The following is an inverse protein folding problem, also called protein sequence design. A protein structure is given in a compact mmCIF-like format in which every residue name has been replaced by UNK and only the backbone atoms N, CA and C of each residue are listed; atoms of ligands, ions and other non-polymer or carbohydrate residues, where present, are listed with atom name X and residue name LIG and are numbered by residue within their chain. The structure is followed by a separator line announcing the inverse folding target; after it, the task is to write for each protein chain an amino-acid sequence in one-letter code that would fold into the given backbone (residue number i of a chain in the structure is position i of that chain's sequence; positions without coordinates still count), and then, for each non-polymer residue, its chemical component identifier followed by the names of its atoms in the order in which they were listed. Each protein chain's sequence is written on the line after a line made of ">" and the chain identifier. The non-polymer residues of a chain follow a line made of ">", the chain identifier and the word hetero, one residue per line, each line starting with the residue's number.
data_IF_744880082787
#
_entry.id   IF_744880082787
#
_cell.length_a   1.000
_cell.length_b   1.000
_cell.length_c   1.000
_cell.angle_alpha   90.00
_cell.angle_beta   90.00
_cell.angle_gamma   90.00
#
_symmetry.space_group_name_H-M   'P 1'
#
loop_
_entity.id
_entity.type
_entity.pdbx_description
1 polymer ?
#
# COMPACT_ATOMS: atom_id res chain seq x y z
N UNK A 1 3.29 -26.07 -28.52
CA UNK A 1 3.66 -25.57 -27.82
C UNK A 1 3.22 -24.93 -26.80
N UNK A 2 3.62 -25.21 -25.42
CA UNK A 2 3.14 -24.78 -23.97
C UNK A 2 3.47 -23.18 -24.17
N UNK A 3 2.76 -22.39 -23.14
CA UNK A 3 3.32 -21.32 -23.58
C UNK A 3 4.67 -21.31 -22.12
N UNK A 4 5.25 -20.28 -21.92
CA UNK A 4 6.84 -21.08 -20.97
C UNK A 4 5.81 -20.69 -19.45
N UNK A 5 5.34 -21.46 -18.77
CA UNK A 5 5.09 -21.31 -17.24
C UNK A 5 5.21 -19.53 -17.27
N UNK A 6 4.28 -19.60 -16.26
CA UNK A 6 4.89 -17.75 -15.33
C UNK A 6 5.97 -18.19 -14.03
N UNK A 7 7.49 -17.93 -14.33
CA UNK A 7 7.76 -17.81 -13.18
C UNK A 7 7.74 -17.69 -12.22
N UNK A 8 7.66 -18.47 -10.99
CA UNK A 8 6.95 -17.90 -9.94
C UNK A 8 7.83 -17.04 -8.82
N UNK A 9 8.82 -16.22 -9.44
CA UNK A 9 9.41 -15.31 -8.66
C UNK A 9 9.36 -13.74 -9.10
N UNK A 10 8.03 -13.63 -10.07
CA UNK A 10 7.86 -11.77 -9.97
C UNK A 10 6.65 -11.41 -9.12
N UNK A 11 7.37 -11.33 -7.91
CA UNK A 11 7.24 -9.96 -7.08
C UNK A 11 7.60 -8.56 -7.51
N UNK A 12 6.70 -7.75 -8.55
CA UNK A 12 7.73 -6.57 -9.13
C UNK A 12 7.80 -5.54 -7.79
N UNK A 13 8.94 -5.40 -8.15
CA UNK A 13 10.08 -4.52 -7.31
C UNK A 13 8.87 -3.34 -6.38
N UNK A 14 7.62 -2.91 -7.22
CA UNK A 14 6.66 -2.04 -6.28
C UNK A 14 6.03 -2.82 -5.35
N UNK A 15 5.58 -3.92 -6.24
CA UNK A 15 4.98 -4.84 -5.15
C UNK A 15 5.02 -5.43 -3.59
N UNK A 16 6.76 -5.62 -3.82
CA UNK A 16 7.51 -5.37 -2.66
C UNK A 16 7.39 -4.69 -1.69
N UNK A 17 7.54 -3.61 -2.63
CA UNK A 17 7.77 -2.53 -1.57
C UNK A 17 6.20 -1.84 -0.95
N UNK A 18 4.78 -2.23 -1.48
CA UNK A 18 3.66 -2.27 -1.23
C UNK A 18 3.80 -3.20 0.24
N UNK A 19 3.90 -4.33 0.10
CA UNK A 19 4.21 -5.67 1.09
C UNK A 19 5.04 -5.29 2.25
N UNK A 20 5.87 -4.24 1.97
CA UNK A 20 6.80 -4.07 3.07
C UNK A 20 5.76 -3.28 4.04
N UNK A 21 5.45 -1.91 3.63
CA UNK A 21 5.13 -0.73 4.34
C UNK A 21 3.65 -0.92 4.47
N UNK A 22 2.87 -2.17 3.67
CA UNK A 22 1.25 -2.55 4.13
C UNK A 22 1.09 -2.19 5.82
N UNK A 23 1.47 -3.63 6.10
CA UNK A 23 1.29 -4.22 7.30
C UNK A 23 1.50 -2.81 8.38
N UNK A 24 2.29 -2.31 8.53
CA UNK A 24 2.37 -1.13 9.38
C UNK A 24 1.35 0.12 9.03
N UNK A 25 1.08 0.08 7.76
CA UNK A 25 0.05 1.29 7.27
C UNK A 25 -1.74 0.74 8.41
N UNK A 26 -1.74 0.18 7.96
CA UNK A 26 -3.08 -0.68 7.92
C UNK A 26 -3.21 -0.84 9.82
N UNK A 27 -2.36 -1.01 10.34
CA UNK A 27 -2.19 -0.80 11.69
C UNK A 27 -2.52 0.29 12.17
N UNK A 28 -1.41 1.41 11.49
CA UNK A 28 -1.59 2.76 11.77
C UNK A 28 -3.42 3.49 11.28
N UNK A 29 -3.65 2.88 10.23
CA UNK A 29 -5.16 3.21 10.09
C UNK A 29 -6.28 2.82 10.57
N UNK A 30 -5.90 1.16 11.63
CA UNK A 30 -6.78 0.83 12.62
C UNK A 30 -6.88 1.43 13.93
N UNK A 31 -5.71 1.99 14.21
CA UNK A 31 -5.55 3.27 15.32
C UNK A 31 -6.25 4.66 15.21
N UNK A 32 -5.74 5.11 13.86
CA UNK A 32 -5.71 6.59 13.81
C UNK A 32 -7.12 6.92 12.88
N UNK A 33 -7.84 6.21 12.03
CA UNK A 33 -8.23 6.20 10.91
C UNK A 33 -7.37 6.74 9.57
N UNK A 34 -5.90 7.29 9.37
CA UNK A 34 -5.23 7.43 8.38
C UNK A 34 -5.51 6.08 7.55
N UNK A 35 -5.70 6.49 6.02
CA UNK A 35 -5.98 5.51 5.11
C UNK A 35 -4.52 4.91 4.73
N UNK A 36 -4.78 4.15 4.79
CA UNK A 36 -3.28 2.88 4.27
C UNK A 36 -3.03 3.46 2.37
N UNK A 37 -3.74 3.33 1.73
CA UNK A 37 -3.67 3.89 -0.05
C UNK A 37 -3.54 5.54 0.45
N UNK A 38 -3.60 6.24 1.40
CA UNK A 38 -3.08 7.46 1.48
C UNK A 38 -1.67 7.59 1.53
N UNK A 39 -1.25 6.91 2.45
CA UNK A 39 0.16 6.39 3.34
C UNK A 39 1.23 6.21 2.26
N UNK A 40 0.53 4.74 1.27
CA UNK A 40 0.92 4.17 0.69
C UNK A 40 1.52 5.25 -0.47
N UNK A 41 0.46 6.07 -1.12
CA UNK A 41 0.69 6.36 -2.22
C UNK A 41 2.00 7.75 -2.35
N UNK A 42 1.61 8.38 -0.81
CA UNK A 42 2.66 9.28 -0.34
C UNK A 42 4.16 8.86 -0.46
N UNK A 43 4.21 7.48 0.13
CA UNK A 43 5.41 6.58 0.20
C UNK A 43 6.02 6.72 -0.97
N UNK A 44 5.06 5.94 -1.89
CA UNK A 44 5.43 6.19 -3.49
C UNK A 44 5.95 7.55 -4.14
N UNK A 45 5.49 8.30 -4.13
CA UNK A 45 5.56 10.03 -4.71
C UNK A 45 6.79 10.24 -3.97
N UNK A 46 6.93 10.38 -2.86
CA UNK A 46 8.00 10.65 -2.02
C UNK A 46 9.14 10.57 -2.07
N UNK A 47 9.08 9.01 -1.92
CA UNK A 47 10.46 8.13 -1.75
C UNK A 47 10.67 7.41 -3.35
N UNK A 48 10.17 7.66 -4.72
CA UNK A 48 10.62 7.02 -5.58
C UNK A 48 10.23 5.05 -5.55
N UNK A 49 8.97 4.76 -4.89
CA UNK A 49 9.38 3.39 -4.72
C UNK A 49 10.54 3.02 -3.27
N UNK A 50 10.78 3.59 -2.88
CA UNK A 50 12.01 3.83 -1.76
C UNK A 50 13.51 3.66 -2.66
N UNK A 51 13.20 4.07 -3.81
CA UNK A 51 14.71 4.31 -4.84
C UNK A 51 15.15 5.70 -4.55
N UNK A 52 14.76 6.51 -4.09
CA UNK A 52 15.55 7.92 -2.93
C UNK A 52 16.47 7.05 -2.87
N UNK A 53 17.52 8.40 -2.64
CA UNK A 53 19.08 7.69 -1.61
C UNK A 53 18.84 8.42 -0.91
N UNK A 54 17.77 9.30 0.16
CA UNK A 54 16.95 9.69 1.39
C UNK A 54 16.65 7.88 1.78
N UNK A 55 15.62 7.92 1.09
CA UNK A 55 14.64 6.73 1.87
C UNK A 55 15.60 5.56 1.74
N UNK A 56 16.59 5.57 1.31
CA UNK A 56 17.60 4.24 1.36
C UNK A 56 18.80 4.52 2.41
N UNK A 57 19.48 5.73 2.19
CA UNK A 57 20.40 6.05 3.41
C UNK A 57 19.89 6.50 5.18
N UNK A 58 18.50 6.93 4.74
CA UNK A 58 18.18 7.65 5.54
C UNK A 58 16.83 6.79 6.35
N UNK A 59 16.53 6.10 5.79
CA UNK A 59 14.87 4.95 5.99
C UNK A 59 13.84 5.97 5.53
N UNK A 60 13.95 7.15 5.21
CA UNK A 60 13.02 8.58 5.50
C UNK A 60 12.37 8.16 4.34
N UNK A 61 10.87 8.04 3.85
CA UNK A 61 10.37 7.58 2.96
C UNK A 61 9.44 9.31 2.60
N UNK A 62 9.35 10.30 3.20
CA UNK A 62 8.75 11.67 3.34
C UNK A 62 9.38 12.66 3.70
N UNK A 63 10.85 12.64 3.23
CA UNK A 63 11.60 13.88 3.20
C UNK A 63 11.72 14.60 4.06
N UNK A 64 11.27 14.12 5.38
CA UNK A 64 11.15 14.61 6.84
C UNK A 64 13.05 15.39 7.07
N UNK A 65 12.16 16.94 7.02
CA UNK A 65 14.04 17.26 7.68
C UNK A 65 14.60 16.84 9.03
N UNK A 66 15.61 16.84 9.26
CA UNK A 66 16.30 16.55 10.84
C UNK A 66 16.31 17.91 11.88
N UNK A 67 16.14 17.95 13.06
CA UNK A 67 16.55 18.52 14.10
C UNK A 67 17.70 17.75 15.30
N UNK A 68 18.76 18.26 15.41
CA UNK A 68 19.12 18.13 16.80
C UNK A 68 18.27 17.98 17.98
N UNK A 69 18.51 16.57 18.74
CA UNK A 69 19.56 15.81 18.73
C UNK A 69 19.17 14.35 17.99
N UNK A 70 18.44 14.51 16.95
CA UNK A 70 17.48 13.35 16.60
C UNK A 70 18.80 12.60 15.74
N UNK A 71 18.81 11.46 15.41
CA UNK A 71 19.57 10.86 14.14
C UNK A 71 19.12 11.98 12.94
N UNK A 72 20.19 11.83 12.44
CA UNK A 72 20.44 12.51 10.99
C UNK A 72 21.17 12.20 9.76
N UNK A 73 20.59 12.28 8.65
CA UNK A 73 21.32 12.47 7.34
C UNK A 73 22.01 13.32 6.49
N UNK A 74 22.65 13.77 6.09
CA UNK A 74 22.56 15.15 5.39
C UNK A 74 23.24 14.53 3.82
N UNK A 75 22.30 15.71 3.39
CA UNK A 75 21.78 14.85 1.72
C UNK A 75 21.77 16.76 0.76
N UNK A 76 22.54 16.71 0.05
CA UNK A 76 22.84 17.73 -1.44
C UNK A 76 21.28 17.55 -1.87
N UNK A 77 20.22 18.85 -1.54
CA UNK A 77 19.12 18.40 -1.86
C UNK A 77 18.92 20.15 -3.06
N UNK A 78 18.26 20.04 -4.25
CA UNK A 78 17.63 21.44 -4.58
C UNK A 78 16.28 21.91 -4.15
N UNK A 79 16.63 23.20 -3.76
CA UNK A 79 15.75 23.99 -2.99
C UNK A 79 15.52 25.28 -4.32
N UNK A 80 14.58 25.81 -4.00
CA UNK A 80 13.98 27.16 -5.31
C UNK A 80 13.98 28.50 -4.25
N UNK A 81 15.12 28.82 -4.28
CA UNK A 81 15.15 30.29 -3.61
C UNK A 81 15.36 31.18 -4.99
N UNK A 82 14.73 32.27 -4.69
CA UNK A 82 14.70 33.69 -5.30
C UNK A 82 14.79 33.46 -6.72
N UNK A 83 13.51 32.70 -6.94
CA UNK A 83 13.48 32.48 -8.31
C UNK A 83 14.49 31.19 -8.75
N UNK A 84 15.43 30.75 -8.52
CA UNK A 84 16.25 29.83 -9.02
C UNK A 84 16.46 28.54 -8.36
N UNK A 85 17.06 27.23 -8.65
CA UNK A 85 16.91 26.56 -8.42
C UNK A 85 18.62 26.63 -7.64
N UNK A 86 19.02 26.24 -6.82
CA UNK A 86 20.32 25.91 -6.11
C UNK A 86 19.97 24.33 -5.58
N UNK A 87 21.72 23.67 -5.34
CA UNK A 87 21.89 23.07 -4.56
C UNK A 87 22.33 23.40 -3.21
N UNK A 88 22.02 22.57 -2.10
CA UNK A 88 22.33 22.70 -0.91
C UNK A 88 22.03 21.86 0.05
N UNK A 89 23.15 21.73 1.41
CA UNK A 89 23.10 20.28 1.83
C UNK A 89 21.65 20.65 3.03
N UNK A 90 20.85 19.52 2.79
CA UNK A 90 20.10 19.60 3.92
C UNK A 90 20.41 18.32 5.02
N UNK A 91 19.64 18.60 6.28
CA UNK A 91 19.61 17.99 7.39
C UNK A 91 18.46 17.03 7.19
N UNK A 92 18.39 15.75 7.23
CA UNK A 92 17.03 14.93 6.92
C UNK A 92 16.84 13.95 8.36
N UNK A 93 15.74 14.13 8.56
CA UNK A 93 15.67 12.54 9.98
C UNK A 93 16.52 11.41 8.98
N UNK A 94 16.91 11.10 10.09
CA UNK A 94 17.19 9.21 10.10
C UNK A 94 16.48 8.15 10.66
N UNK A 95 15.86 7.54 9.99
CA UNK A 95 15.00 6.33 11.19
C UNK A 95 15.57 5.36 10.84
N UNK A 96 15.00 4.03 11.96
CA UNK A 96 15.87 2.82 11.90
C UNK A 96 15.49 1.85 10.71
N UNK A 97 14.39 2.00 10.29
CA UNK A 97 13.44 1.63 9.74
C UNK A 97 12.38 2.45 8.96
N UNK A 98 12.09 1.74 7.78
CA UNK A 98 10.63 2.48 7.29
C UNK A 98 9.26 2.31 8.01
N UNK A 99 9.27 1.66 9.10
CA UNK A 99 8.28 1.98 10.12
C UNK A 99 7.99 3.00 10.89
N UNK A 100 9.52 3.13 10.94
CA UNK A 100 9.41 4.45 12.28
C UNK A 100 9.56 5.68 11.46
N UNK A 101 9.68 5.25 9.74
CA UNK A 101 9.32 6.53 9.06
C UNK A 101 7.59 6.61 8.99
N UNK A 102 7.09 5.45 8.83
CA UNK A 102 5.28 5.85 8.49
C UNK A 102 4.80 6.23 9.86
N UNK A 103 5.51 5.87 11.31
CA UNK A 103 5.18 5.86 12.01
C UNK A 103 5.13 7.61 12.53
N UNK A 104 6.40 8.18 11.92
CA UNK A 104 6.03 9.83 11.81
C UNK A 104 5.84 10.44 10.95
N UNK A 105 5.36 9.99 9.83
CA UNK A 105 4.19 10.43 9.00
C UNK A 105 3.24 10.74 9.57
N UNK A 106 2.27 9.74 10.31
CA UNK A 106 1.07 9.21 11.29
C UNK A 106 1.18 10.46 12.67
N UNK A 107 2.30 10.32 12.47
CA UNK A 107 2.73 11.42 14.32
C UNK A 107 2.30 12.99 13.59
N UNK A 108 2.75 13.63 12.47
CA UNK A 108 2.88 14.37 11.40
C UNK A 108 0.61 15.29 11.49
N UNK A 109 0.24 14.03 11.13
CA UNK A 109 -1.21 14.23 10.77
C UNK A 109 -2.23 14.03 12.28
N UNK A 110 -1.38 13.54 13.36
CA UNK A 110 -2.15 13.54 14.92
C UNK A 110 -1.94 14.82 15.21
N UNK A 111 -0.56 15.23 15.02
CA UNK A 111 -0.03 16.26 15.84
C UNK A 111 -0.72 18.05 15.28
N UNK A 112 -0.29 17.86 14.15
CA UNK A 112 -0.30 19.12 13.21
C UNK A 112 1.08 19.52 13.24
N UNK A 113 0.92 21.06 12.94
CA UNK A 113 2.37 21.80 13.16
C UNK A 113 1.91 22.72 14.38
N UNK A 114 3.20 23.01 14.61
CA UNK A 114 3.47 23.47 16.12
C UNK A 114 2.24 25.13 16.41
N UNK A 115 2.05 25.59 15.18
CA UNK A 115 1.16 26.56 14.89
C UNK A 115 0.06 26.39 14.55
N UNK A 116 -0.16 24.96 14.28
CA UNK A 116 -1.63 25.00 13.78
C UNK A 116 -1.70 23.22 13.83
N UNK A 117 -2.35 22.76 15.48
CA UNK A 117 -2.59 21.11 15.57
C UNK A 117 -3.56 20.67 14.88
N UNK A 118 -4.57 21.41 14.15
CA UNK A 118 -5.27 20.51 13.94
C UNK A 118 -5.29 20.54 12.40
N UNK A 119 -4.31 20.77 11.48
CA UNK A 119 -3.85 21.62 10.19
C UNK A 119 -4.19 20.23 9.31
N UNK A 120 -3.93 18.77 9.70
CA UNK A 120 -4.89 17.66 9.22
C UNK A 120 -5.47 16.58 9.64
N UNK A 121 -6.57 17.48 10.29
CA UNK A 121 -7.65 16.50 11.42
C UNK A 121 -8.75 16.50 10.28
N UNK A 122 -8.55 17.36 9.10
CA UNK A 122 -9.52 16.88 7.47
C UNK A 122 -9.36 15.44 6.92
N UNK A 123 -7.61 15.27 6.69
CA UNK A 123 -7.18 14.24 6.39
C UNK A 123 -7.35 12.98 7.36
N UNK A 124 -7.76 12.65 8.76
CA UNK A 124 -8.20 12.35 9.70
C UNK A 124 -9.77 11.49 9.86
N UNK A 125 -9.81 12.45 9.11
CA UNK A 125 -11.83 12.36 8.93
C UNK A 125 -12.42 12.05 7.71
N UNK A 126 -11.34 12.06 6.86
CA UNK A 126 -11.80 11.25 5.20
C UNK A 126 -12.30 9.93 5.38
N UNK A 127 -13.58 9.67 4.48
CA UNK A 127 -14.05 8.53 4.62
C UNK A 127 -13.46 7.61 3.14
N UNK A 128 -12.82 8.49 2.44
CA UNK A 128 -12.62 7.81 1.49
C UNK A 128 -10.75 8.44 1.25
N UNK A 129 -10.08 7.81 -0.10
CA UNK A 129 -9.24 8.74 -0.75
C UNK A 129 -8.92 10.15 -1.46
N UNK A 130 -9.93 10.04 -1.87
CA UNK A 130 -10.00 11.15 -2.48
C UNK A 130 -10.36 12.52 -2.14
N UNK A 131 -11.54 12.37 -1.23
CA UNK A 131 -11.08 13.59 -0.07
C UNK A 131 -9.94 13.61 0.95
N UNK A 132 -9.51 12.48 1.51
CA UNK A 132 -7.85 12.84 2.23
C UNK A 132 -7.17 13.52 1.58
N UNK A 133 -7.02 13.09 0.09
CA UNK A 133 -6.13 13.73 -0.86
C UNK A 133 -6.56 15.19 -0.88
N UNK A 134 -7.76 15.86 -1.26
CA UNK A 134 -8.03 17.16 -1.23
C UNK A 134 -7.80 17.29 0.01
N UNK A 135 -7.76 17.21 0.84
CA UNK A 135 -7.03 18.03 2.10
C UNK A 135 -6.03 17.72 2.55
N UNK A 136 -5.27 16.98 2.13
CA UNK A 136 -3.76 17.02 1.88
C UNK A 136 -3.36 18.71 0.85
N UNK A 137 -3.88 18.26 0.38
CA UNK A 137 -4.11 19.70 -1.01
C UNK A 137 -4.47 21.06 0.15
N UNK A 138 -5.39 21.33 0.50
CA UNK A 138 -6.21 22.34 1.27
C UNK A 138 -5.56 22.78 2.30
N UNK A 139 -4.79 21.58 3.06
CA UNK A 139 -3.84 21.97 4.33
C UNK A 139 -2.63 22.51 3.94
N UNK A 140 -2.14 22.42 2.55
CA UNK A 140 -0.75 22.52 1.69
C UNK A 140 0.31 21.78 2.88
N UNK A 141 0.30 20.73 2.45
CA UNK A 141 1.14 19.46 2.81
C UNK A 141 2.00 19.58 1.52
N UNK A 142 1.66 20.05 0.03
CA UNK A 142 2.46 20.52 -0.47
C UNK A 142 2.47 21.30 -1.21
N UNK A 143 3.08 22.45 -2.08
CA UNK A 143 3.04 23.50 -2.66
C UNK A 143 3.00 23.10 -4.30
N UNK A 144 2.83 22.24 -4.47
CA UNK A 144 2.67 21.23 -5.69
C UNK A 144 0.86 21.47 -6.12
N UNK A 145 0.57 22.20 -6.94
CA UNK A 145 -1.04 22.49 -6.98
C UNK A 145 -1.91 20.98 -7.51
N UNK A 146 -0.99 20.07 -8.22
CA UNK A 146 -2.18 18.70 -8.98
C UNK A 146 -1.43 17.61 -7.64
N UNK A 147 -1.23 17.94 -6.78
CA UNK A 147 -0.59 17.05 -5.42
C UNK A 147 -1.70 16.12 -5.31
N UNK A 148 -2.99 16.47 -4.84
CA UNK A 148 -4.29 16.00 -4.57
C UNK A 148 -4.73 14.48 -5.71
N UNK A 149 -4.61 15.34 -7.31
CA UNK A 149 -4.55 14.50 -7.87
C UNK A 149 -3.67 13.37 -8.66
N UNK A 150 -2.41 13.58 -8.40
CA UNK A 150 -1.42 12.66 -8.61
C UNK A 150 -1.81 11.75 -6.96
N UNK A 151 -2.11 12.17 -6.16
CA UNK A 151 -2.05 11.22 -5.03
C UNK A 151 -2.99 9.73 -5.43
N UNK A 152 -4.49 10.27 -6.08
CA UNK A 152 -5.18 10.08 -6.60
C UNK A 152 -5.23 8.72 -7.33
N UNK A 153 -4.60 9.53 -8.67
CA UNK A 153 -3.70 8.49 -9.93
C UNK A 153 -3.03 7.13 -9.65
N UNK A 154 -2.19 7.74 -8.30
CA UNK A 154 -1.29 6.50 -8.01
C UNK A 154 -2.29 5.92 -7.06
N UNK A 155 -3.04 5.95 -6.66
CA UNK A 155 -4.28 5.57 -5.88
C UNK A 155 -4.91 4.18 -7.09
N UNK A 156 -5.86 5.10 -7.62
CA UNK A 156 -6.22 4.41 -8.70
C UNK A 156 -5.52 3.60 -10.00
N UNK A 157 -4.31 3.59 -10.41
CA UNK A 157 -3.90 2.96 -11.07
C UNK A 157 -3.12 1.81 -10.17
N UNK A 158 -2.61 1.75 -8.98
CA UNK A 158 -1.77 0.84 -8.60
C UNK A 158 -2.86 0.16 -7.34
N UNK A 159 -4.47 -0.07 -7.80
CA UNK A 159 -5.43 -0.15 -6.60
C UNK A 159 -5.14 0.21 -5.21
N UNK A 160 -4.58 1.33 -4.81
CA UNK A 160 -3.80 1.21 -3.63
C UNK A 160 -5.08 0.91 -2.34
N UNK A 161 -6.90 1.66 -2.98
CA UNK A 161 -7.75 1.94 -2.38
C UNK A 161 -8.01 0.16 -2.04
N UNK A 162 -7.65 -0.97 -2.57
CA UNK A 162 -8.12 -1.99 -1.99
C UNK A 162 -7.33 -2.11 -0.51
N UNK A 163 -6.41 -1.81 -0.21
CA UNK A 163 -5.30 -1.84 1.25
C UNK A 163 -6.34 -1.09 2.19
N UNK A 164 -7.14 -0.14 1.98
CA UNK A 164 -7.91 0.58 3.07
C UNK A 164 -9.47 -0.45 3.91
N UNK A 165 -9.49 -1.47 3.13
CA UNK A 165 -10.52 -2.72 3.86
C UNK A 165 -9.64 -3.45 5.13
N UNK A 166 -10.19 -3.03 5.99
CA UNK A 166 -9.47 -4.16 7.28
C UNK A 166 -10.16 -4.45 8.22
N UNK A 167 -11.29 -4.43 8.12
CA UNK A 167 -12.18 -5.60 9.54
C UNK A 167 -13.02 -6.24 8.78
N UNK A 168 -12.88 -6.67 7.75
CA UNK A 168 -13.91 -8.04 7.20
C UNK A 168 -13.90 -8.93 8.36
N UNK A 169 -14.49 -9.82 8.62
CA UNK A 169 -14.66 -10.81 9.62
C UNK A 169 -15.01 -11.98 8.77
N UNK A 170 -14.65 -12.86 8.98
CA UNK A 170 -14.77 -14.60 8.95
C UNK A 170 -15.72 -15.09 9.90
N UNK A 171 -16.60 -15.74 9.00
CA UNK A 171 -17.97 -16.59 9.55
C UNK A 171 -17.30 -17.85 9.59
N UNK A 172 -16.25 -18.76 8.81
CA UNK A 172 -16.28 -19.48 8.60
C UNK A 172 -14.93 -19.86 7.94
N UNK A 173 -13.92 -20.88 8.47
CA UNK A 173 -12.97 -21.17 7.28
C UNK A 173 -12.64 -22.50 7.48
N UNK A 174 -12.97 -23.95 6.44
CA UNK A 174 -13.27 -25.10 6.19
C UNK A 174 -12.90 -25.20 4.91
N UNK A 175 -12.13 -27.15 5.44
CA UNK A 175 -11.80 -27.59 4.08
C UNK A 175 -12.65 -27.59 2.80
N UNK A 176 -11.74 -27.07 1.90
CA UNK A 176 -12.73 -27.44 0.97
C UNK A 176 -11.41 -29.19 -0.29
N UNK A 177 -12.54 -29.54 -1.17
CA UNK A 177 -11.90 -30.90 -2.13
C UNK A 177 -12.47 -30.03 -3.47
N UNK A 178 -12.20 -30.64 -4.39
CA UNK A 178 -12.31 -30.02 -5.69
C UNK A 178 -11.31 -28.77 -6.69
N UNK A 179 -11.47 -29.02 -7.74
CA UNK A 179 -10.49 -28.12 -8.58
C UNK A 179 -11.95 -26.76 -9.52
N UNK A 180 -10.82 -26.17 -9.96
CA UNK A 180 -11.71 -24.86 -10.68
C UNK A 180 -10.81 -24.37 -11.43
N UNK A 181 -11.57 -23.52 -11.99
CA UNK A 181 -10.45 -22.64 -13.45
C UNK A 181 -10.75 -20.89 -13.12
N UNK A 182 -10.51 -20.69 -13.50
CA UNK A 182 -10.05 -18.93 -13.66
C UNK A 182 -11.20 -18.48 -15.02
N UNK A 183 -12.57 -17.80 -14.37
CA UNK A 183 -13.71 -18.09 -15.17
C UNK A 183 -13.05 -16.73 -16.60
N UNK A 184 -13.36 -16.99 -17.39
CA UNK A 184 -13.45 -16.31 -18.38
C UNK A 184 -13.59 -14.75 -18.27
N UNK A 185 -12.74 -13.52 -18.99
CA UNK A 185 -12.96 -12.44 -19.09
C UNK A 185 -13.02 -11.48 -17.76
N UNK A 186 -12.40 -11.95 -16.74
CA UNK A 186 -12.36 -11.40 -14.70
C UNK A 186 -11.09 -10.69 -14.81
N UNK A 187 -10.85 -10.05 -13.85
CA UNK A 187 -9.69 -9.62 -13.24
C UNK A 187 -9.83 -9.56 -12.31
N UNK A 188 -8.77 -9.86 -11.48
CA UNK A 188 -8.85 -10.13 -9.59
C UNK A 188 -7.41 -10.36 -9.21
N UNK A 189 -7.46 -10.14 -7.74
CA UNK A 189 -6.14 -10.70 -7.05
C UNK A 189 -6.29 -11.56 -6.30
N UNK A 190 -4.80 -12.37 -5.95
CA UNK A 190 -4.47 -13.87 -5.16
C UNK A 190 -4.19 -13.14 -4.02
N UNK A 191 -4.59 -13.21 -2.83
CA UNK A 191 -4.18 -12.79 -1.69
C UNK A 191 -3.42 -13.70 -0.57
N UNK A 192 -2.68 -12.76 0.62
CA UNK A 192 -2.39 -14.14 1.39
C UNK A 192 -3.08 -14.56 2.66
N UNK A 193 -4.26 -13.89 2.59
CA UNK A 193 -5.36 -14.21 3.15
C UNK A 193 -6.92 -13.52 2.48
N UNK A 194 -8.12 -14.30 2.92
CA UNK A 194 -9.28 -13.44 2.11
C UNK A 194 -9.06 -11.28 2.51
N UNK A 195 -9.04 -11.06 1.23
CA UNK A 195 -9.01 -9.61 1.08
C UNK A 195 -9.96 -9.15 2.22
N UNK A 196 -9.30 -7.81 2.69
CA UNK A 196 -10.57 -7.07 3.34
C UNK A 196 -9.78 -7.49 4.96
N UNK A 197 -9.29 -8.62 5.45
CA UNK A 197 -8.74 -9.03 6.85
C UNK A 197 -7.44 -7.60 7.00
N UNK A 198 -7.16 -7.48 8.05
CA UNK A 198 -5.97 -6.67 8.75
C UNK A 198 -4.26 -7.72 7.86
N UNK A 199 -3.59 -7.00 7.49
CA UNK A 199 -2.43 -7.95 6.78
C UNK A 199 -2.66 -8.46 5.91
N UNK A 200 -3.91 -8.64 4.74
CA UNK A 200 -3.92 -9.45 3.63
C UNK A 200 -2.73 -8.76 3.27
N UNK A 201 -2.01 -9.42 2.04
CA UNK A 201 -1.21 -8.69 0.89
C UNK A 201 -1.31 -9.34 -0.14
N UNK A 202 -1.42 -8.63 -1.54
CA UNK A 202 -1.37 -9.09 -2.83
C UNK A 202 -0.10 -9.71 -3.34
N UNK A 203 -0.68 -10.77 -3.63
CA UNK A 203 0.46 -11.92 -4.01
C UNK A 203 0.63 -12.02 -5.51
N UNK A 204 -0.25 -11.76 -6.55
CA UNK A 204 -0.10 -11.76 -7.59
C UNK A 204 -1.27 -11.01 -8.07
N UNK A 205 -1.84 -11.22 -9.69
CA UNK A 205 -2.90 -11.36 -10.52
C UNK A 205 -3.54 -12.26 -10.87
N UNK A 206 -4.79 -12.86 -10.59
CA UNK A 206 -5.34 -14.33 -10.97
C UNK A 206 -5.33 -14.49 -12.29
N UNK A 207 -4.55 -13.14 -13.40
CA UNK A 207 -4.97 -13.38 -14.50
C UNK A 207 -3.69 -14.40 -15.37
N UNK A 208 -2.42 -14.61 -14.34
CA UNK A 208 -1.59 -15.52 -14.67
C UNK A 208 -2.04 -17.13 -14.53
N UNK A 209 -2.96 -17.61 -14.09
CA UNK A 209 -3.45 -18.77 -13.76
C UNK A 209 -4.35 -19.12 -14.55
N UNK A 210 -4.56 -18.46 -15.69
CA UNK A 210 -6.43 -18.67 -16.69
C UNK A 210 -6.33 -19.85 -17.18
N UNK A 211 -5.17 -20.60 -17.61
CA UNK A 211 -5.22 -21.75 -18.25
C UNK A 211 -4.74 -23.08 -17.06
N UNK A 212 -4.80 -22.84 -16.19
CA UNK A 212 -4.27 -23.57 -15.01
C UNK A 212 -5.57 -24.84 -14.32
N UNK A 213 -5.95 -25.73 -13.80
CA UNK A 213 -6.27 -26.35 -13.30
C UNK A 213 -5.91 -26.25 -11.85
N UNK A 214 -6.98 -25.43 -11.30
CA UNK A 214 -6.53 -25.18 -9.67
C UNK A 214 -7.35 -25.74 -8.68
N UNK A 215 -6.46 -26.32 -7.29
CA UNK A 215 -6.92 -27.24 -6.87
C UNK A 215 -7.55 -26.11 -5.39
N UNK A 216 -8.66 -26.78 -5.08
CA UNK A 216 -9.65 -25.78 -4.23
C UNK A 216 -9.30 -26.47 -2.73
N UNK A 217 -8.24 -25.74 -1.67
CA UNK A 217 -7.41 -26.38 -0.45
C UNK A 217 -8.71 -26.07 0.16
N UNK A 218 -9.11 -24.54 0.51
CA UNK A 218 -9.75 -24.29 1.67
C UNK A 218 -11.39 -23.22 0.76
N UNK A 219 -12.48 -23.09 1.72
CA UNK A 219 -13.52 -21.98 1.59
C UNK A 219 -13.59 -21.62 2.63
N UNK A 220 -13.65 -20.01 2.75
CA UNK A 220 -13.74 -18.84 3.97
C UNK A 220 -15.45 -18.36 3.70
N UNK A 221 -15.79 -17.95 4.37
CA UNK A 221 -16.71 -17.14 4.29
C UNK A 221 -16.58 -15.51 5.15
N UNK A 222 -16.31 -14.49 4.62
CA UNK A 222 -16.27 -13.19 4.88
C UNK A 222 -17.50 -12.15 4.96
N UNK A 223 -17.67 -11.06 5.52
CA UNK A 223 -18.40 -10.05 5.16
C UNK A 223 -18.53 -9.65 3.60
N UNK A 224 -17.75 -9.67 3.07
CA UNK A 224 -17.23 -8.79 1.78
C UNK A 224 -17.38 -10.50 0.69
N UNK A 225 -17.48 -11.42 1.31
CA UNK A 225 -18.15 -12.52 0.63
C UNK A 225 -17.56 -13.96 0.78
N UNK A 226 -17.52 -14.93 -0.40
CA UNK A 226 -16.56 -16.26 -0.41
C UNK A 226 -15.69 -16.18 -1.37
N UNK A 227 -14.52 -16.66 -0.21
CA UNK A 227 -12.79 -17.11 -0.73
C UNK A 227 -12.37 -18.09 -0.82
N UNK A 228 -12.21 -18.72 -2.18
CA UNK A 228 -11.33 -19.85 -2.03
C UNK A 228 -9.54 -20.35 -1.84
N UNK A 229 -8.82 -20.85 -1.19
CA UNK A 229 -7.67 -21.00 -1.17
C UNK A 229 -7.56 -21.88 -2.11
N UNK A 230 -6.61 -21.11 -3.45
CA UNK A 230 -5.82 -22.07 -4.26
C UNK A 230 -5.05 -22.36 -4.91
N UNK A 231 -4.33 -23.77 -5.07
CA UNK A 231 -2.56 -24.44 -5.06
C UNK A 231 -2.65 -24.80 -6.74
N UNK A 232 -1.63 -24.50 -6.93
CA UNK A 232 -1.09 -25.50 -8.23
C UNK A 232 -0.47 -26.94 -7.13
N UNK A 233 -0.93 -28.21 -7.99
CA UNK A 233 -0.54 -29.27 -7.40
C UNK A 233 -1.16 -29.70 -5.89
N UNK A 234 -0.22 -29.13 -4.92
CA UNK A 234 -0.62 -29.06 -3.37
C UNK A 234 -0.03 -27.93 -2.56
N UNK A 235 0.90 -27.11 -3.62
CA UNK A 235 1.74 -25.66 -3.06
C UNK A 235 0.68 -24.90 -2.81
N UNK A 236 0.11 -24.32 -2.15
CA UNK A 236 -0.78 -23.14 -2.03
C UNK A 236 -0.51 -21.51 -1.88
N UNK A 237 -0.96 -21.07 -3.50
CA UNK A 237 -0.85 -19.85 -4.03
C UNK A 237 -1.23 -18.67 -3.17
N UNK A 238 -2.67 -18.85 -2.53
CA UNK A 238 -3.70 -18.05 -1.70
C UNK A 238 -4.65 -17.68 -1.91
N UNK A 239 -5.46 -16.54 -1.69
CA UNK A 239 -7.29 -16.89 -1.46
C UNK A 239 -7.35 -16.20 -2.67
N UNK A 240 -8.42 -16.30 -3.58
CA UNK A 240 -8.84 -15.70 -4.14
C UNK A 240 -10.65 -15.43 -4.69
N UNK A 241 -11.10 -14.57 -4.69
CA UNK A 241 -13.13 -14.47 -4.42
C UNK A 241 -13.32 -15.13 -5.26
N UNK A 242 -14.11 -16.21 -4.53
CA UNK A 242 -15.27 -17.70 -4.89
C UNK A 242 -15.94 -17.41 -6.24
N UNK A 243 -16.51 -16.18 -6.82
CA UNK A 243 -16.71 -15.60 -7.73
C UNK A 243 -16.02 -15.35 -8.92
N UNK A 244 -14.68 -15.75 -8.99
CA UNK A 244 -13.52 -15.66 -9.97
C UNK A 244 -13.32 -16.95 -10.47
N UNK A 245 -13.87 -17.99 -9.89
CA UNK A 245 -13.69 -19.22 -10.22
C UNK A 245 -14.62 -20.14 -10.81
N UNK A 246 -14.93 -20.77 -12.08
CA UNK A 246 -15.72 -21.68 -12.27
C UNK A 246 -14.95 -23.33 -11.45
N UNK A 247 -16.12 -23.68 -10.51
CA UNK A 247 -15.42 -24.26 -9.80
C UNK A 247 -16.16 -25.76 -10.47
N UNK A 248 -15.42 -26.93 -10.39
CA UNK A 248 -15.55 -28.31 -11.04
C UNK A 248 -16.05 -28.95 -10.21
#
# INVERSE_FOLDING_TARGET
>A
MTAPEPDPAFHSKEQNFLNELSPRAQEIQEKHGILTSITLAQAILESDWGQSGLAQKGNNLFGVKGKSPQPMVTMTTKEFVDGKWIEINANFRKYKDWNESLDSHAELFLKGTSWNKDKYNGVIAADDYKKAAQELQSAGYATDPDYAEKLINIIEKYDLALYDRIEDKIYYDTKSTGFGNVKKDVSGAIWTKPYGLSGALKVEEINYYKREDLKLLREAKTDSGVWYQIAIDTEPIGWVKQELIDKK
#
